data_IF_697250695262
#
_entry.id   IF_697250695262
#
_cell.length_a   1.000
_cell.length_b   1.000
_cell.length_c   1.000
_cell.angle_alpha   90.00
_cell.angle_beta   90.00
_cell.angle_gamma   90.00
#
_symmetry.space_group_name_H-M   'P 1'
#
loop_
_entity.id
_entity.type
_entity.pdbx_description
1 polymer ?
#
# COMPACT_ATOMS: atom_id res chain seq x y z
N UNK A 1 14.55 -21.27 -12.69
CA UNK A 1 15.72 -21.70 -11.52
C UNK A 1 15.91 -20.33 -11.12
N UNK A 2 15.64 -19.98 -10.09
CA UNK A 2 15.60 -18.53 -9.36
C UNK A 2 16.85 -19.01 -8.82
N UNK A 3 17.88 -17.46 -8.62
CA UNK A 3 19.60 -17.65 -8.28
C UNK A 3 19.73 -17.30 -6.54
N UNK A 4 18.57 -18.24 -5.94
CA UNK A 4 18.66 -17.87 -4.06
C UNK A 4 16.97 -18.82 -4.06
N UNK A 5 17.54 -20.24 -3.40
CA UNK A 5 16.48 -20.98 -3.27
C UNK A 5 14.94 -20.76 -2.08
N UNK A 6 15.98 -19.89 -1.22
CA UNK A 6 15.17 -19.53 -0.08
C UNK A 6 14.84 -17.72 -0.52
N UNK A 7 14.53 -17.56 -1.60
CA UNK A 7 14.13 -16.47 -1.38
C UNK A 7 13.02 -16.30 -3.13
N UNK A 8 13.05 -17.06 -3.54
CA UNK A 8 12.28 -17.84 -4.90
C UNK A 8 10.77 -17.77 -4.10
N UNK A 9 10.13 -16.80 -4.96
CA UNK A 9 8.68 -16.65 -4.39
C UNK A 9 7.35 -17.88 -4.93
N UNK A 10 7.88 -18.59 -6.18
CA UNK A 10 7.49 -19.63 -6.76
C UNK A 10 7.97 -20.99 -5.59
N UNK A 11 9.28 -21.11 -5.09
CA UNK A 11 9.37 -21.87 -3.89
C UNK A 11 8.66 -21.98 -2.68
N UNK A 12 8.36 -20.86 -2.48
CA UNK A 12 7.56 -20.06 -0.74
C UNK A 12 6.37 -20.40 -1.34
N UNK A 13 5.36 -20.33 -2.14
CA UNK A 13 3.83 -20.31 -2.59
C UNK A 13 3.61 -21.82 -2.78
N UNK A 14 4.56 -22.54 -3.45
CA UNK A 14 4.25 -23.82 -3.32
C UNK A 14 4.98 -24.86 -2.30
N UNK A 15 5.89 -24.61 -1.82
CA UNK A 15 6.16 -25.23 -0.60
C UNK A 15 4.94 -24.28 1.02
N UNK A 16 4.82 -23.37 0.74
CA UNK A 16 4.11 -22.79 1.79
C UNK A 16 2.59 -23.67 2.33
N UNK A 17 1.80 -24.10 0.61
CA UNK A 17 0.65 -24.84 0.84
C UNK A 17 -0.79 -23.52 1.32
N UNK A 18 -1.20 -23.75 2.86
CA UNK A 18 -2.22 -23.13 3.53
C UNK A 18 -1.51 -21.60 3.85
N UNK A 19 -0.18 -21.58 4.30
CA UNK A 19 0.84 -20.71 4.69
C UNK A 19 0.96 -19.81 3.65
N UNK A 20 0.88 -19.87 2.30
CA UNK A 20 0.76 -18.89 1.50
C UNK A 20 -0.14 -17.85 1.76
N UNK A 21 -1.18 -18.28 1.71
CA UNK A 21 -2.19 -16.83 2.01
C UNK A 21 -1.75 -16.56 3.06
N UNK A 22 -1.59 -16.86 4.37
CA UNK A 22 -1.02 -15.84 5.69
C UNK A 22 0.32 -15.26 5.29
N UNK A 23 1.08 -15.34 4.20
CA UNK A 23 2.11 -14.80 3.85
C UNK A 23 1.82 -13.64 3.43
N UNK A 24 0.70 -14.17 2.32
CA UNK A 24 -0.02 -12.93 1.11
C UNK A 24 -0.57 -11.91 2.41
N UNK A 25 -1.50 -12.22 3.22
CA UNK A 25 -2.14 -11.65 3.93
C UNK A 25 -1.06 -10.69 4.81
N UNK A 26 -0.12 -11.12 5.72
CA UNK A 26 1.17 -10.43 5.85
C UNK A 26 1.62 -9.12 5.42
N UNK A 27 1.73 -9.43 4.24
CA UNK A 27 2.20 -8.22 2.98
C UNK A 27 1.59 -7.28 2.91
N UNK A 28 0.31 -7.74 2.51
CA UNK A 28 -0.97 -6.74 2.40
C UNK A 28 -1.20 -6.26 3.88
N UNK A 29 -1.18 -6.52 5.07
CA UNK A 29 -0.83 -5.84 6.53
C UNK A 29 0.06 -4.91 6.35
N UNK A 30 0.96 -5.33 5.90
CA UNK A 30 2.25 -4.38 6.22
C UNK A 30 2.26 -3.38 5.71
N UNK A 31 1.78 -3.61 3.66
CA UNK A 31 1.72 -2.26 2.35
C UNK A 31 0.76 -1.55 3.54
N UNK A 32 -0.66 -1.84 3.70
CA UNK A 32 -1.43 -1.12 4.30
C UNK A 32 -1.18 -0.33 5.68
N UNK A 33 -0.67 -1.18 6.82
CA UNK A 33 -0.43 -0.43 7.54
C UNK A 33 1.14 0.63 7.90
N UNK A 34 2.24 0.16 7.47
CA UNK A 34 3.26 0.78 7.90
C UNK A 34 3.42 1.98 7.30
N UNK A 35 2.74 2.44 5.69
CA UNK A 35 3.42 3.15 4.95
C UNK A 35 4.31 2.46 3.92
N UNK A 36 4.88 1.66 4.14
CA UNK A 36 6.34 0.79 3.36
C UNK A 36 5.13 0.77 1.83
N UNK A 37 4.00 0.29 1.94
CA UNK A 37 3.20 0.53 0.40
C UNK A 37 3.80 0.85 -0.80
N UNK A 38 5.21 1.89 -1.10
CA UNK A 38 5.84 1.75 -1.62
C UNK A 38 6.73 1.05 -2.12
N UNK A 39 7.25 0.19 -1.43
CA UNK A 39 7.99 -1.07 -1.68
C UNK A 39 7.91 -2.44 -1.79
N UNK A 40 6.83 -2.50 -1.73
CA UNK A 40 5.78 -4.17 -1.74
C UNK A 40 4.85 -3.58 -2.83
N UNK A 41 4.87 -4.53 -4.38
CA UNK A 41 3.70 -4.86 -4.89
C UNK A 41 2.71 -5.23 -4.89
N UNK A 42 1.76 -5.02 -3.49
CA UNK A 42 0.53 -5.76 -3.58
C UNK A 42 -0.54 -6.19 -4.43
N UNK A 43 -0.52 -5.21 -5.17
CA UNK A 43 -1.86 -5.43 -6.36
C UNK A 43 -1.47 -7.04 -6.94
N UNK A 44 -0.11 -6.55 -8.16
CA UNK A 44 0.27 -7.53 -8.40
C UNK A 44 0.20 -8.79 -7.96
N UNK A 45 0.77 -9.42 -6.36
CA UNK A 45 0.80 -10.26 -5.20
C UNK A 45 -1.21 -10.57 -4.99
N UNK A 46 -2.07 -10.00 -5.16
CA UNK A 46 -3.23 -9.90 -5.42
C UNK A 46 -4.05 -10.58 -6.35
N UNK A 47 -3.05 -10.58 -7.99
CA UNK A 47 -4.20 -10.99 -8.87
C UNK A 47 -3.01 -12.42 -8.98
N UNK A 48 -2.03 -12.31 -8.67
CA UNK A 48 -1.06 -13.85 -8.56
C UNK A 48 -1.86 -14.56 -7.64
N UNK A 49 -2.44 -14.15 -6.40
CA UNK A 49 -3.11 -14.89 -5.34
C UNK A 49 -4.40 -15.44 -5.65
N UNK A 50 -5.42 -14.55 -6.33
CA UNK A 50 -6.38 -14.78 -7.30
C UNK A 50 -5.86 -15.90 -8.34
N UNK A 51 -5.14 -15.70 -9.10
CA UNK A 51 -5.12 -16.88 -10.17
C UNK A 51 -4.36 -18.08 -9.62
N UNK A 52 -3.16 -18.43 -9.10
CA UNK A 52 -2.93 -19.52 -7.62
C UNK A 52 -4.51 -20.45 -6.89
N UNK A 53 -5.25 -19.67 -6.39
CA UNK A 53 -6.18 -19.94 -6.29
C UNK A 53 -7.42 -20.83 -6.75
N UNK A 54 -7.00 -20.38 -8.56
CA UNK A 54 -7.88 -21.05 -9.24
C UNK A 54 -7.05 -22.10 -10.13
N UNK A 55 -6.01 -21.92 -9.84
CA UNK A 55 -5.28 -23.31 -10.59
C UNK A 55 -4.97 -24.28 -9.48
N UNK A 56 -5.08 -24.44 -7.95
CA UNK A 56 -5.35 -24.97 -7.20
C UNK A 56 -6.96 -25.42 -6.74
N UNK A 57 -8.01 -24.95 -6.96
CA UNK A 57 -9.33 -25.53 -6.58
C UNK A 57 -9.82 -26.08 -8.00
N UNK A 58 -9.71 -25.55 -9.49
CA UNK A 58 -10.54 -25.74 -10.82
C UNK A 58 -9.33 -26.83 -11.27
N UNK A 59 -8.11 -26.66 -11.09
CA UNK A 59 -7.29 -27.47 -12.46
C UNK A 59 -7.08 -29.19 -11.56
N UNK A 60 -6.98 -30.05 -12.69
CA UNK A 60 -6.41 -31.52 -11.75
C UNK A 60 -5.01 -31.74 -11.28
N UNK A 61 -4.78 -30.56 -11.52
CA UNK A 61 -2.90 -30.95 -11.27
C UNK A 61 -3.01 -30.04 -9.35
N UNK A 62 -3.73 -29.72 -8.97
CA UNK A 62 -3.36 -29.82 -7.37
C UNK A 62 -2.26 -28.95 -6.88
N UNK A 63 -1.80 -28.21 -7.87
CA UNK A 63 -0.96 -27.33 -7.52
C UNK A 63 -1.26 -25.92 -8.18
N UNK A 64 -1.59 -24.84 -5.92
CA UNK A 64 -1.79 -23.92 -5.50
C UNK A 64 -2.26 -23.83 -4.43
N UNK A 65 -3.02 -23.07 -4.65
CA UNK A 65 -3.85 -22.85 -3.20
C UNK A 65 -5.57 -23.72 -3.40
N UNK A 66 -5.83 -24.29 -2.09
CA UNK A 66 -6.74 -25.10 -2.19
C UNK A 66 -7.54 -24.69 -1.47
N UNK A 67 -7.88 -23.19 -1.31
CA UNK A 67 -8.57 -22.68 -0.60
C UNK A 67 -10.09 -22.13 -1.27
N UNK A 68 -11.48 -22.19 -1.20
CA UNK A 68 -12.03 -21.45 -1.74
C UNK A 68 -11.89 -20.01 -2.12
N UNK A 69 -12.27 -19.75 -3.07
CA UNK A 69 -11.50 -18.02 -3.33
C UNK A 69 -12.35 -17.37 -2.58
N UNK A 70 -13.86 -17.43 -1.97
CA UNK A 70 -14.52 -16.73 -1.17
C UNK A 70 -13.49 -16.83 0.12
N UNK A 71 -12.75 -17.56 0.51
CA UNK A 71 -12.17 -17.45 1.99
C UNK A 71 -11.13 -16.94 1.60
N UNK A 72 -10.04 -16.90 0.22
CA UNK A 72 -8.93 -16.54 0.34
C UNK A 72 -9.39 -14.24 0.54
N UNK A 73 -10.39 -13.81 -0.38
CA UNK A 73 -11.12 -12.93 -0.77
C UNK A 73 -10.97 -12.38 0.73
N UNK A 74 -12.18 -13.05 1.16
CA UNK A 74 -12.06 -12.23 2.75
C UNK A 74 -10.81 -12.12 3.57
N UNK A 75 -10.25 -13.49 3.69
CA UNK A 75 -8.83 -12.87 4.47
C UNK A 75 -8.01 -12.35 4.16
N UNK A 76 -7.95 -11.99 2.42
CA UNK A 76 -7.21 -10.42 2.17
C UNK A 76 -7.83 -9.07 2.84
N UNK A 77 -9.32 -9.13 2.45
CA UNK A 77 -9.85 -7.92 3.06
C UNK A 77 -10.04 -7.76 4.11
N UNK A 78 -9.90 -8.76 5.48
CA UNK A 78 -9.43 -8.45 6.56
C UNK A 78 -8.16 -8.12 6.87
N UNK A 79 -7.05 -9.03 6.21
CA UNK A 79 -5.54 -8.57 6.44
C UNK A 79 -5.89 -6.31 5.95
N UNK A 80 -6.22 -6.30 4.94
CA UNK A 80 -6.42 -4.93 4.30
C UNK A 80 -6.98 -3.79 5.27
N UNK A 81 -8.10 -4.18 5.94
CA UNK A 81 -8.79 -4.00 7.06
C UNK A 81 -8.37 -3.46 8.25
N UNK A 82 -7.36 -4.58 8.65
CA UNK A 82 -6.95 -4.27 10.10
C UNK A 82 -5.57 -3.74 9.80
N UNK A 83 -4.76 -3.59 8.65
CA UNK A 83 -3.51 -2.71 8.25
C UNK A 83 -4.21 -0.83 8.37
N UNK A 84 -5.54 -0.68 7.53
CA UNK A 84 -6.22 0.46 7.57
C UNK A 84 -6.57 0.85 8.65
N UNK A 85 -7.20 0.14 9.69
CA UNK A 85 -7.48 0.33 10.84
C UNK A 85 -5.85 1.04 11.67
N UNK A 86 -4.81 -0.14 12.09
CA UNK A 86 -3.55 0.43 12.59
C UNK A 86 -3.15 1.49 11.68
N UNK A 87 -3.49 2.14 10.55
CA UNK A 87 -3.16 2.97 10.03
C UNK A 87 -3.20 4.32 10.50
N UNK A 88 -5.02 4.36 10.86
CA UNK A 88 -5.51 5.41 11.71
C UNK A 88 -4.94 5.61 12.93
N UNK A 89 -5.32 4.72 13.85
CA UNK A 89 -4.81 4.44 15.02
C UNK A 89 -3.33 5.31 15.16
N UNK A 90 -2.44 4.92 14.24
CA UNK A 90 -0.94 6.03 13.92
C UNK A 90 -1.15 6.89 14.07
N UNK A 91 -1.92 7.84 13.28
CA UNK A 91 -2.07 8.46 12.64
C UNK A 91 -2.92 9.44 14.11
N UNK A 92 -4.09 8.80 14.47
CA UNK A 92 -5.05 9.38 15.44
C UNK A 92 -4.37 9.89 16.67
N UNK A 93 -3.49 8.88 16.82
CA UNK A 93 -2.15 8.97 18.20
C UNK A 93 -1.24 9.57 17.86
N UNK A 94 -0.35 9.57 16.73
CA UNK A 94 0.60 10.70 16.65
C UNK A 94 0.35 12.41 16.50
N UNK A 95 -1.36 12.25 16.12
CA UNK A 95 -1.78 13.78 15.45
C UNK A 95 -1.11 14.42 16.78
N UNK A 96 -1.73 14.40 17.95
CA UNK A 96 -1.49 15.20 19.38
C UNK A 96 -0.11 15.65 19.24
N UNK A 97 0.94 14.12 19.26
CA UNK A 97 2.46 15.01 19.53
C UNK A 97 3.46 15.77 18.63
N UNK A 98 2.72 16.03 16.91
CA UNK A 98 3.07 16.65 16.29
C UNK A 98 2.56 17.98 15.95
N UNK A 99 1.44 18.00 16.48
CA UNK A 99 0.37 19.27 16.69
C UNK A 99 1.30 20.03 18.01
N UNK A 100 2.09 19.61 18.74
CA UNK A 100 2.55 20.16 20.23
C UNK A 100 4.13 21.28 19.58
N UNK A 101 4.52 19.99 18.79
CA UNK A 101 6.16 20.75 18.57
C UNK A 101 6.59 21.54 17.23
N UNK A 102 5.84 21.40 15.90
CA UNK A 102 6.34 22.42 14.80
C UNK A 102 5.07 23.11 14.55
N UNK A 103 5.47 24.44 14.50
CA UNK A 103 4.52 25.45 13.82
C UNK A 103 4.83 25.42 12.42
N UNK A 104 5.73 24.24 11.79
CA UNK A 104 5.98 24.87 10.20
C UNK A 104 5.70 23.10 9.10
N UNK A 105 5.78 22.86 8.44
CA UNK A 105 5.68 21.71 7.42
C UNK A 105 4.83 20.88 6.90
N UNK A 106 4.39 19.61 6.81
CA UNK A 106 3.51 18.90 6.34
C UNK A 106 2.26 18.92 7.05
N UNK A 107 2.40 19.32 8.21
CA UNK A 107 1.01 18.77 9.34
C UNK A 107 0.79 20.27 10.11
N UNK A 108 1.21 21.58 9.22
CA UNK A 108 0.79 22.75 9.60
C UNK A 108 -0.52 22.24 10.39
N UNK A 109 -1.23 23.18 10.95
CA UNK A 109 -2.61 23.42 11.17
C UNK A 109 -3.68 23.87 10.12
N UNK A 110 -3.00 24.49 9.06
CA UNK A 110 -3.60 24.84 7.79
C UNK A 110 -4.05 23.27 6.95
N UNK A 111 -2.77 22.79 7.15
CA UNK A 111 -2.91 21.43 6.15
C UNK A 111 -4.32 20.45 6.88
N UNK A 112 -3.80 20.58 8.22
CA UNK A 112 -4.80 20.17 8.75
C UNK A 112 -6.47 20.16 8.25
N UNK A 113 -6.81 21.83 8.52
CA UNK A 113 -7.85 22.10 8.23
C UNK A 113 -8.27 21.96 6.25
N UNK A 114 -7.13 22.10 5.86
CA UNK A 114 -7.26 21.64 4.34
C UNK A 114 -7.88 20.35 3.96
N UNK A 115 -7.16 19.29 5.01
CA UNK A 115 -7.23 17.90 4.84
C UNK A 115 -9.00 17.10 5.36
N UNK A 116 -8.77 18.47 6.67
CA UNK A 116 -10.79 17.98 6.96
C UNK A 116 -11.68 18.36 5.71
N UNK A 117 -11.16 19.86 5.38
CA UNK A 117 -12.19 20.12 4.60
C UNK A 117 -11.84 19.02 3.30
N UNK A 118 -11.37 18.93 3.18
CA UNK A 118 -10.97 17.74 1.93
C UNK A 118 -11.92 16.56 2.25
N UNK A 119 -11.84 16.24 3.20
CA UNK A 119 -13.00 14.78 4.34
C UNK A 119 -14.00 15.17 3.88
N UNK A 120 -14.63 16.61 4.57
CA UNK A 120 -15.68 16.84 4.62
C UNK A 120 -16.44 17.46 3.18
N UNK A 121 -15.89 17.40 2.27
CA UNK A 121 -15.96 17.80 0.57
C UNK A 121 -16.08 16.36 -0.11
N UNK A 122 -15.69 15.59 0.04
CA UNK A 122 -15.24 14.22 -0.35
C UNK A 122 -15.95 13.38 0.14
N UNK A 123 -16.30 13.69 1.48
CA UNK A 123 -16.96 12.27 2.36
C UNK A 123 -15.78 11.22 2.65
N UNK A 124 -16.46 10.46 3.16
CA UNK A 124 -16.05 9.10 3.65
C UNK A 124 -15.20 8.46 2.28
N UNK A 125 -16.18 8.43 0.88
CA UNK A 125 -15.92 7.80 0.40
C UNK A 125 -14.42 8.14 -0.73
N UNK A 126 -13.61 9.02 -0.21
CA UNK A 126 -12.68 9.55 -0.67
C UNK A 126 -11.47 8.41 -0.32
N UNK A 127 -11.87 7.34 1.10
CA UNK A 127 -11.22 6.28 1.50
C UNK A 127 -11.09 5.41 0.86
N UNK A 128 -12.32 5.09 0.42
CA UNK A 128 -12.22 3.56 -0.56
C UNK A 128 -11.65 4.23 -1.57
N UNK A 129 -11.59 5.21 -2.58
CA UNK A 129 -11.28 5.85 -3.67
C UNK A 129 -9.71 5.45 -3.76
N UNK A 130 -9.36 6.63 -2.37
CA UNK A 130 -7.65 6.27 -2.27
C UNK A 130 -7.26 4.74 -2.36
N UNK A 131 -8.02 3.52 -2.04
CA UNK A 131 -7.36 2.48 -1.91
C UNK A 131 -6.68 2.30 -3.29
N UNK A 132 -7.85 2.16 -4.65
CA UNK A 132 -7.36 2.26 -5.71
C UNK A 132 -6.00 3.20 -6.50
N UNK A 133 -5.52 4.23 -5.36
CA UNK A 133 -4.49 5.32 -6.08
C UNK A 133 -3.13 4.35 -4.86
N UNK A 134 -2.18 3.83 -5.75
CA UNK A 134 -1.10 3.30 -4.97
C UNK A 134 -0.35 4.28 -4.02
N UNK A 135 0.06 5.34 -4.48
CA UNK A 135 0.53 6.63 -3.68
C UNK A 135 -0.41 7.33 -2.21
N UNK A 136 -1.81 7.08 -2.37
CA UNK A 136 -2.68 7.74 -1.89
C UNK A 136 -3.02 6.81 -0.74
N UNK A 137 -3.09 5.32 -1.20
CA UNK A 137 -3.79 4.32 -0.52
C UNK A 137 -3.52 4.26 1.01
N UNK A 138 -1.65 4.67 0.69
CA UNK A 138 -0.90 4.54 2.59
C UNK A 138 -0.90 5.70 3.47
N UNK A 139 -0.87 6.85 2.70
CA UNK A 139 -0.94 7.90 3.35
C UNK A 139 -2.97 8.08 3.85
N UNK A 140 -3.53 7.98 3.05
CA UNK A 140 -5.34 7.97 3.46
C UNK A 140 -5.57 7.49 5.02
N UNK A 141 -5.28 6.67 4.97
CA UNK A 141 -5.59 6.24 6.67
C UNK A 141 -4.82 6.91 7.88
N UNK A 142 -3.76 7.41 7.75
CA UNK A 142 -2.84 8.26 8.69
C UNK A 142 -3.64 9.44 8.62
N UNK A 143 -3.79 10.07 7.54
CA UNK A 143 -4.29 11.36 6.98
C UNK A 143 -6.00 11.60 7.90
N UNK A 144 -6.05 10.41 7.65
CA UNK A 144 -7.46 10.39 8.34
C UNK A 144 -7.77 10.08 9.90
N UNK A 145 -6.52 9.50 10.29
CA UNK A 145 -6.44 9.46 11.75
C UNK A 145 -6.07 11.02 12.02
N UNK A 146 -5.04 11.56 11.44
CA UNK A 146 -4.70 13.31 11.33
C UNK A 146 -5.52 14.00 11.79
N UNK A 147 -6.48 14.02 10.89
CA UNK A 147 -7.91 14.74 10.91
C UNK A 147 -8.89 14.40 11.82
N UNK A 148 -8.69 13.59 12.94
CA UNK A 148 -9.55 12.79 13.69
C UNK A 148 -11.14 12.99 13.01
N UNK A 149 -11.07 12.30 11.89
CA UNK A 149 -12.37 11.72 11.75
C UNK A 149 -13.00 10.99 12.15
N UNK A 150 -14.51 11.21 12.36
CA UNK A 150 -15.08 10.18 12.79
C UNK A 150 -15.01 8.57 12.71
N UNK A 151 -14.35 7.99 13.79
CA UNK A 151 -14.03 6.70 13.78
C UNK A 151 -14.88 5.51 13.25
N UNK A 152 -16.29 5.66 13.16
CA UNK A 152 -17.10 4.70 12.47
C UNK A 152 -17.24 4.97 11.58
N UNK A 153 -17.19 6.15 11.03
CA UNK A 153 -17.14 6.52 9.47
C UNK A 153 -16.09 6.10 9.33
N UNK A 154 -15.10 6.39 9.47
CA UNK A 154 -13.76 5.89 8.67
C UNK A 154 -14.01 4.21 8.63
N UNK A 155 -13.87 3.43 9.40
CA UNK A 155 -13.93 1.78 9.61
C UNK A 155 -15.01 1.36 8.67
N UNK A 156 -16.20 1.83 8.77
CA UNK A 156 -17.51 1.31 7.38
C UNK A 156 -16.29 1.55 6.03
N UNK A 157 -15.89 3.02 5.87
CA UNK A 157 -15.83 3.00 4.49
C UNK A 157 -14.44 1.95 4.51
N UNK A 158 -13.56 1.78 5.13
CA UNK A 158 -12.05 1.16 5.29
C UNK A 158 -12.55 0.16 4.81
N UNK A 159 -13.70 -0.62 5.61
CA UNK A 159 -13.92 -2.05 5.68
C UNK A 159 -14.52 -2.03 3.75
N UNK A 160 -15.46 -1.34 3.67
CA UNK A 160 -15.82 -1.45 1.62
C UNK A 160 -15.05 -1.55 1.29
N UNK A 161 -14.04 -0.22 1.32
CA UNK A 161 -12.73 -0.55 0.50
C UNK A 161 -11.67 -1.17 0.31
N UNK A 162 -11.79 -1.82 1.49
CA UNK A 162 -11.14 -3.22 1.81
C UNK A 162 -12.01 -4.51 1.26
N UNK A 163 -12.67 -4.77 1.22
CA UNK A 163 -13.43 -5.67 0.59
C UNK A 163 -13.34 -5.43 -1.01
N UNK A 164 -13.41 -4.14 -1.54
CA UNK A 164 -13.90 -4.10 -2.83
C UNK A 164 -12.25 -3.81 -3.61
N UNK A 165 -11.20 -3.49 -3.20
CA UNK A 165 -10.24 -3.49 -3.51
C UNK A 165 -9.25 -4.89 -3.37
N UNK A 166 -9.52 -5.38 -2.16
CA UNK A 166 -8.92 -6.42 -1.31
C UNK A 166 -9.72 -8.14 -2.25
N UNK A 167 -10.94 -7.79 -1.97
CA UNK A 167 -11.37 -9.23 -2.54
C UNK A 167 -11.89 -8.86 -4.08
N UNK A 168 -12.01 -7.86 -4.67
CA UNK A 168 -11.80 -7.72 -5.97
C UNK A 168 -10.50 -7.63 -7.11
N UNK A 169 -9.50 -7.23 -6.83
CA UNK A 169 -8.49 -7.73 -7.39
C UNK A 169 -8.02 -9.21 -7.60
N UNK A 170 -8.64 -9.86 -6.50
CA UNK A 170 -8.01 -11.03 -6.09
C UNK A 170 -8.98 -12.23 -6.46
N UNK A 171 -10.38 -11.81 -6.86
CA UNK A 171 -11.75 -12.35 -7.59
C UNK A 171 -10.82 -11.85 -9.08
N UNK A 172 -10.65 -10.85 -9.22
CA UNK A 172 -10.29 -10.42 -10.74
C UNK A 172 -9.10 -11.27 -11.63
N UNK A 173 -8.18 -11.73 -10.48
CA UNK A 173 -7.12 -12.63 -10.87
C UNK A 173 -7.71 -13.94 -10.93
N UNK A 174 -8.67 -14.70 -10.16
CA UNK A 174 -9.66 -16.05 -10.14
C UNK A 174 -10.18 -16.06 -11.75
N UNK A 175 -10.91 -14.78 -11.98
CA UNK A 175 -11.14 -14.47 -13.59
C UNK A 175 -10.13 -14.87 -14.48
N UNK A 176 -8.68 -14.14 -14.59
CA UNK A 176 -8.10 -14.72 -15.41
C UNK A 176 -7.44 -16.06 -15.59
N UNK A 177 -7.63 -16.97 -14.78
CA UNK A 177 -7.81 -18.50 -14.63
C UNK A 177 -8.41 -18.87 -15.35
N UNK A 178 -9.78 -18.18 -15.91
CA UNK A 178 -10.31 -19.02 -17.09
C UNK A 178 -10.05 -18.64 -18.63
N UNK A 179 -8.79 -17.98 -18.72
CA UNK A 179 -8.50 -17.36 -20.13
C UNK A 179 -7.12 -18.26 -19.71
N UNK A 180 -7.29 -19.09 -20.77
CA UNK A 180 -6.03 -20.37 -20.74
C UNK A 180 -4.78 -19.44 -21.36
N UNK A 181 -4.55 -18.85 -22.32
CA UNK A 181 -3.44 -18.29 -22.53
C UNK A 181 -2.95 -17.17 -21.58
N UNK A 182 -4.23 -17.02 -21.11
CA UNK A 182 -3.18 -15.61 -19.91
C UNK A 182 -2.48 -16.00 -18.82
N UNK A 183 -3.63 -17.28 -18.48
CA UNK A 183 -3.12 -18.04 -17.29
C UNK A 183 -1.92 -18.61 -17.49
N UNK A 184 -1.55 -19.28 -18.08
CA UNK A 184 0.10 -19.82 -18.77
C UNK A 184 0.84 -18.89 -18.75
N UNK A 185 0.64 -17.81 -19.61
CA UNK A 185 1.68 -16.49 -19.35
C UNK A 185 2.02 -16.52 -17.73
N UNK A 186 0.91 -15.60 -17.01
CA UNK A 186 1.34 -15.64 -15.69
C UNK A 186 1.99 -16.36 -14.43
N UNK A 187 1.33 -18.12 -14.86
CA UNK A 187 1.86 -18.87 -14.42
C UNK A 187 3.84 -19.40 -14.53
N UNK A 188 4.16 -19.16 -16.12
CA UNK A 188 5.38 -19.43 -16.34
C UNK A 188 6.27 -18.56 -16.34
N UNK A 189 5.63 -16.69 -15.94
CA UNK A 189 6.59 -16.13 -15.90
C UNK A 189 6.29 -14.61 -14.66
N UNK A 190 5.70 -16.26 -13.68
CA UNK A 190 5.52 -15.29 -12.02
C UNK A 190 6.56 -14.70 -11.60
N UNK A 191 7.66 -15.61 -11.79
CA UNK A 191 9.45 -15.35 -10.48
C UNK A 191 9.31 -13.71 -11.63
N UNK A 192 9.58 -13.74 -12.97
CA UNK A 192 10.20 -12.49 -13.39
C UNK A 192 8.62 -10.98 -13.42
N UNK A 193 7.35 -11.24 -13.34
CA UNK A 193 6.50 -10.30 -12.79
C UNK A 193 7.01 -10.17 -11.21
N UNK A 194 7.24 -10.88 -10.84
CA UNK A 194 7.49 -10.46 -9.51
C UNK A 194 8.39 -9.56 -9.15
N UNK A 195 9.49 -9.69 -9.77
CA UNK A 195 10.82 -9.74 -9.93
C UNK A 195 10.82 -7.92 -10.56
N UNK A 196 10.24 -8.34 -11.78
CA UNK A 196 10.15 -6.31 -12.23
C UNK A 196 9.01 -5.63 -11.50
N UNK A 197 7.61 -5.78 -10.36
CA UNK A 197 6.67 -5.62 -9.92
C UNK A 197 8.11 -4.70 -8.62
N UNK A 198 8.19 -5.38 -8.14
CA UNK A 198 9.49 -5.24 -6.32
C UNK A 198 10.49 -4.20 -7.28
N UNK A 199 11.21 -4.53 -9.00
CA UNK A 199 12.35 -3.67 -9.24
C UNK A 199 11.61 -2.12 -9.62
N UNK A 200 10.32 -2.12 -9.85
CA UNK A 200 9.76 -0.99 -10.26
C UNK A 200 9.17 -0.10 -9.14
N UNK A 201 9.27 -1.21 -8.25
CA UNK A 201 8.71 -0.23 -6.58
C UNK A 201 9.87 0.43 -6.17
N UNK A 202 10.94 -0.59 -6.10
CA UNK A 202 12.22 -0.22 -5.19
C UNK A 202 13.29 0.61 -5.65
N UNK A 203 13.60 0.65 -7.25
CA UNK A 203 15.05 1.37 -7.70
C UNK A 203 13.97 2.70 -7.85
N UNK A 204 12.74 3.34 -8.31
CA UNK A 204 12.37 5.00 -8.05
C UNK A 204 12.45 5.16 -6.77
N UNK A 205 12.13 4.55 -5.55
CA UNK A 205 12.35 5.35 -4.27
C UNK A 205 13.89 5.11 -3.72
N UNK A 206 14.68 4.05 -4.44
CA UNK A 206 16.16 4.10 -3.91
C UNK A 206 16.81 5.30 -4.41
N UNK A 207 16.65 5.99 -5.74
CA UNK A 207 16.71 6.59 -6.07
C UNK A 207 16.39 7.86 -5.93
N UNK A 208 15.22 8.16 -5.89
CA UNK A 208 14.88 9.83 -4.99
C UNK A 208 16.02 9.65 -3.50
N UNK A 209 15.79 8.72 -2.55
CA UNK A 209 16.18 8.44 -1.42
C UNK A 209 17.98 8.68 -1.98
N UNK A 210 19.02 8.38 -2.26
CA UNK A 210 20.16 8.94 -2.70
C UNK A 210 20.42 10.30 -3.59
N UNK A 211 19.44 10.11 -4.21
CA UNK A 211 19.77 11.52 -4.39
C UNK A 211 19.24 12.65 -3.64
N UNK A 212 18.02 12.38 -2.52
CA UNK A 212 18.15 13.32 -1.27
C UNK A 212 18.78 13.11 -0.84
N UNK A 213 19.85 11.98 -0.02
CA UNK A 213 20.87 12.06 0.43
C UNK A 213 22.59 12.85 0.17
N UNK A 214 22.66 12.29 -1.42
CA UNK A 214 23.35 13.20 -1.89
C UNK A 214 23.68 14.48 -1.96
N UNK A 215 22.10 15.06 -2.21
CA UNK A 215 22.29 16.44 -2.25
C UNK A 215 22.34 17.32 -0.94
N UNK A 216 21.58 16.21 0.40
CA UNK A 216 22.11 16.80 1.28
C UNK A 216 23.33 17.05 1.97
N UNK A 217 24.33 15.98 1.29
CA UNK A 217 25.88 15.80 1.68
C UNK A 217 26.25 17.30 0.43
N UNK A 218 25.93 17.17 -0.39
CA UNK A 218 26.93 18.98 -1.56
C UNK A 218 26.67 20.01 -0.67
N UNK A 219 24.87 19.71 0.11
CA UNK A 219 24.62 21.43 0.67
C UNK A 219 25.34 21.45 1.87
N UNK A 220 26.11 20.30 2.44
CA UNK A 220 26.67 20.65 3.88
C UNK A 220 28.31 20.65 3.74
N UNK A 221 28.21 20.10 2.45
CA UNK A 221 30.07 20.29 2.15
C UNK A 221 30.23 21.66 1.74
N UNK A 222 28.80 22.34 0.88
CA UNK A 222 29.11 23.79 0.11
C UNK A 222 29.48 24.82 1.87
N UNK A 223 28.84 24.27 2.99
CA UNK A 223 28.72 25.33 4.35
C UNK A 223 27.29 26.14 4.32
N UNK A 224 26.37 25.47 3.25
CA UNK A 224 25.23 25.95 3.43
C UNK A 224 24.43 25.59 4.72
N UNK A 225 24.30 26.76 5.91
CA UNK A 225 23.10 25.94 6.66
C UNK A 225 22.09 25.96 6.71
N UNK A 226 21.40 24.25 6.81
CA UNK A 226 20.19 24.31 6.76
C UNK A 226 19.38 25.55 6.35
N UNK A 227 18.54 25.91 5.51
CA UNK A 227 17.26 26.85 5.35
C UNK A 227 16.87 26.68 6.91
N UNK A 228 16.87 28.27 7.39
CA UNK A 228 16.01 27.79 8.92
C UNK A 228 14.49 27.96 8.72
N UNK A 229 13.57 26.97 9.34
CA UNK A 229 12.17 26.60 9.65
C UNK A 229 11.45 27.94 8.64
N UNK A 230 11.42 29.15 8.96
CA UNK A 230 11.39 30.73 8.33
C UNK A 230 11.31 30.53 6.77
N UNK A 231 12.51 30.12 6.34
CA UNK A 231 12.25 30.08 4.44
C UNK A 231 12.06 28.78 3.99
N UNK A 232 11.15 28.37 4.77
CA UNK A 232 10.61 27.10 3.70
C UNK A 232 8.95 27.78 3.92
N UNK A 233 8.83 28.65 4.74
CA UNK A 233 7.43 29.41 4.76
C UNK A 233 7.39 29.81 3.14
N UNK A 234 6.62 29.25 2.19
CA UNK A 234 5.85 30.00 0.94
C UNK A 234 5.93 31.37 1.34
N UNK A 235 6.49 32.14 0.77
CA UNK A 235 5.94 34.35 0.86
C UNK A 235 4.57 33.64 0.52
N UNK A 236 3.35 34.42 1.20
CA UNK A 236 2.06 34.51 0.62
C UNK A 236 2.10 35.57 -0.18
N UNK A 237 2.60 36.89 -0.85
CA UNK A 237 3.01 37.42 -1.33
C UNK A 237 2.84 36.89 -3.22
N UNK A 238 3.33 35.50 -3.51
CA UNK A 238 3.68 34.94 -4.73
C UNK A 238 2.35 34.01 -4.89
N UNK A 239 1.31 34.56 -4.40
CA UNK A 239 0.30 33.00 -4.77
C UNK A 239 -1.09 34.19 -4.98
N UNK A 240 -0.56 35.84 -4.95
CA UNK A 240 -1.46 36.34 -5.61
C UNK A 240 -0.93 37.46 -6.73
N UNK A 241 -0.38 36.92 -7.66
CA UNK A 241 0.08 37.48 -9.11
C UNK A 241 -0.53 36.76 -9.94
#
# INVERSE_FOLDING_TARGET
>A
MGLIPWLDPHEIIVNAGPWALLVVCLIVFAETALLVGFILPGDTLLIITGLLSFTGTMTESGTGIQIPIWWVCLSIAAAAFIGGEVGYFIGHKSGPRIFEKRESGLFSKENVVRTNKFFERWGPLAIVVARFVPIVRTFAPIAAGVAHMNYSRYSLYNAVGALIWGAGLTFAGFLLGYIPPLADFVTEYIDIILLCAIALAVIPTVFHYIQGVLKARKARLAGEQPLTDEEIVLDPDVLDD
#
